data_IF_978471893915
#
_entry.id   IF_978471893915
#
_cell.length_a   1.000
_cell.length_b   1.000
_cell.length_c   1.000
_cell.angle_alpha   90.00
_cell.angle_beta   90.00
_cell.angle_gamma   90.00
#
_symmetry.space_group_name_H-M   'P 1'
#
loop_
_entity.id
_entity.type
_entity.pdbx_description
1 polymer ?
#
# COMPACT_ATOMS: atom_id res chain seq x y z
N UNK A 1 6.26 15.77 -16.00
CA UNK A 1 7.54 14.98 -15.78
C UNK A 1 8.84 15.44 -15.94
N UNK A 2 9.56 16.00 -16.98
CA UNK A 2 10.45 16.27 -17.13
C UNK A 2 10.42 17.74 -16.04
N UNK A 3 10.21 19.27 -16.07
CA UNK A 3 10.01 19.49 -15.01
C UNK A 3 10.14 19.18 -13.32
N UNK A 4 9.26 18.42 -12.93
CA UNK A 4 9.85 17.90 -11.83
C UNK A 4 11.34 17.08 -11.83
N UNK A 5 11.61 16.42 -12.73
CA UNK A 5 12.69 15.53 -12.73
C UNK A 5 14.04 16.37 -13.17
N UNK A 6 13.83 17.71 -13.51
CA UNK A 6 15.35 18.92 -13.54
C UNK A 6 14.94 18.93 -12.25
N UNK A 7 14.46 19.19 -11.11
CA UNK A 7 14.51 20.36 -9.88
C UNK A 7 15.33 19.21 -8.91
N UNK A 8 16.59 19.70 -8.29
CA UNK A 8 17.18 18.92 -7.54
C UNK A 8 16.73 19.02 -5.99
N UNK A 9 15.49 19.80 -5.63
CA UNK A 9 15.13 19.64 -4.42
C UNK A 9 14.11 18.65 -4.17
N UNK A 10 13.23 17.89 -5.34
CA UNK A 10 13.00 16.64 -5.61
C UNK A 10 13.60 15.49 -4.62
N UNK A 11 13.20 14.42 -4.59
CA UNK A 11 13.50 13.15 -3.67
C UNK A 11 13.09 12.14 -4.31
N UNK A 12 12.06 11.89 -5.39
CA UNK A 12 12.16 11.14 -6.09
C UNK A 12 11.45 11.33 -7.44
N UNK A 13 11.83 10.40 -8.70
CA UNK A 13 11.00 10.57 -10.24
C UNK A 13 10.12 10.18 -10.35
N UNK A 14 9.81 11.16 -11.42
CA UNK A 14 8.24 10.88 -12.33
C UNK A 14 8.60 9.73 -13.84
N UNK A 15 7.94 8.93 -13.73
CA UNK A 15 7.88 7.84 -15.30
C UNK A 15 6.62 8.52 -15.57
N UNK A 16 6.85 7.83 -17.27
CA UNK A 16 5.39 7.79 -17.56
C UNK A 16 5.04 6.28 -17.68
N UNK A 17 3.50 6.16 -17.62
CA UNK A 17 2.63 5.33 -16.95
C UNK A 17 1.52 4.94 -17.87
N UNK A 18 0.55 3.44 -17.41
CA UNK A 18 -0.73 3.40 -17.92
C UNK A 18 -1.50 4.94 -17.08
N UNK A 19 -1.39 5.37 -16.07
CA UNK A 19 -1.71 6.52 -15.64
C UNK A 19 -1.96 7.74 -16.62
N UNK A 20 -0.55 7.64 -17.20
CA UNK A 20 -0.02 9.54 -18.06
C UNK A 20 -1.25 9.62 -19.11
N UNK A 21 -1.88 8.99 -19.31
CA UNK A 21 -2.82 9.41 -20.87
C UNK A 21 -4.31 9.17 -19.83
N UNK A 22 -4.81 9.42 -19.16
CA UNK A 22 -5.94 9.31 -18.41
C UNK A 22 -6.68 10.52 -17.99
N UNK A 23 -8.01 10.22 -18.98
CA UNK A 23 -8.79 11.78 -18.40
C UNK A 23 -8.89 11.91 -17.02
N UNK A 24 -9.21 13.32 -15.75
CA UNK A 24 -9.59 12.95 -14.91
C UNK A 24 -10.84 12.31 -14.33
N UNK A 25 -11.79 11.74 -15.22
CA UNK A 25 -12.65 10.75 -14.99
C UNK A 25 -12.53 9.28 -15.17
N UNK A 26 -11.66 8.93 -16.10
CA UNK A 26 -11.01 7.34 -15.94
C UNK A 26 -9.72 7.69 -14.29
N UNK A 27 -9.02 8.70 -14.26
CA UNK A 27 -8.15 9.03 -12.74
C UNK A 27 -9.04 8.80 -11.09
N UNK A 28 -10.43 9.50 -11.74
CA UNK A 28 -11.16 9.43 -10.63
C UNK A 28 -11.75 8.04 -10.39
N UNK A 29 -12.23 7.04 -11.29
CA UNK A 29 -12.87 5.59 -10.99
C UNK A 29 -11.84 5.13 -11.03
N UNK A 30 -10.49 5.18 -10.55
CA UNK A 30 -9.23 4.51 -10.13
C UNK A 30 -9.24 4.68 -8.52
N UNK A 31 -9.65 5.79 -7.90
CA UNK A 31 -10.02 6.40 -6.70
C UNK A 31 -11.48 6.03 -6.15
N UNK A 32 -11.55 4.94 -5.14
CA UNK A 32 -12.69 4.16 -4.46
C UNK A 32 -12.71 3.94 -3.08
N UNK A 33 -11.33 4.53 -2.25
CA UNK A 33 -11.44 5.06 -1.05
C UNK A 33 -12.70 5.37 -0.50
N UNK A 34 -13.91 4.90 0.33
CA UNK A 34 -14.75 5.72 1.36
C UNK A 34 -14.46 5.62 2.43
N UNK A 35 -13.81 6.50 3.12
CA UNK A 35 -13.93 6.54 4.82
C UNK A 35 -15.08 6.17 5.84
N UNK A 36 -15.77 5.80 6.36
CA UNK A 36 -16.23 5.97 7.27
C UNK A 36 -16.22 7.33 8.55
N UNK A 37 -17.70 7.79 8.38
CA UNK A 37 -17.23 9.28 9.14
C UNK A 37 -17.20 8.70 10.79
N UNK A 38 -17.45 7.53 11.28
CA UNK A 38 -17.33 7.10 12.62
C UNK A 38 -16.37 5.89 12.08
N UNK A 39 -15.44 5.79 12.71
CA UNK A 39 -14.32 4.89 13.17
C UNK A 39 -15.00 4.01 14.02
N UNK A 40 -14.83 2.54 13.74
CA UNK A 40 -15.39 1.28 14.72
C UNK A 40 -14.85 1.40 15.36
N UNK A 41 -15.31 0.95 16.67
CA UNK A 41 -14.19 0.73 18.21
C UNK A 41 -13.03 -0.57 18.04
N UNK A 42 -12.04 -0.59 18.20
CA UNK A 42 -10.75 -0.63 17.63
C UNK A 42 -10.39 -1.20 18.92
N UNK A 43 -9.23 -2.49 18.78
CA UNK A 43 -8.25 -2.43 20.28
C UNK A 43 -7.44 -2.30 19.93
N UNK A 44 -6.89 -1.07 20.53
CA UNK A 44 -6.08 -0.60 20.45
C UNK A 44 -4.38 -1.11 20.41
N UNK A 45 -3.59 -0.79 19.41
CA UNK A 45 -2.02 -1.02 19.73
C UNK A 45 -1.21 -1.06 20.69
N UNK A 46 -0.95 -2.42 21.31
CA UNK A 46 0.21 -2.35 22.59
C UNK A 46 1.47 -2.88 22.50
N UNK A 47 2.79 -2.14 22.37
CA UNK A 47 3.48 -2.50 22.16
C UNK A 47 3.83 -3.43 23.15
N UNK A 48 4.75 -4.77 23.53
CA UNK A 48 4.71 -5.74 24.20
C UNK A 48 6.31 -4.81 25.11
N UNK A 49 6.19 -4.79 26.04
CA UNK A 49 7.54 -4.45 27.34
C UNK A 49 8.56 -4.53 26.83
N UNK A 50 9.83 -3.40 26.45
CA UNK A 50 11.09 -3.62 25.99
C UNK A 50 11.45 -3.93 24.63
N UNK A 51 10.12 -3.63 23.79
CA UNK A 51 10.20 -3.67 22.45
C UNK A 51 10.73 -2.39 21.70
N UNK A 52 11.82 -3.08 21.41
CA UNK A 52 12.98 -2.52 20.53
C UNK A 52 12.39 -2.46 18.61
N UNK A 53 11.97 -1.71 17.75
CA UNK A 53 12.24 -1.70 16.78
C UNK A 53 13.34 -1.69 16.12
N UNK A 54 13.70 -2.55 15.16
CA UNK A 54 14.79 -2.67 14.01
C UNK A 54 14.54 -1.88 13.14
N UNK A 55 16.07 -0.81 12.94
CA UNK A 55 16.62 0.35 12.09
C UNK A 55 15.39 0.11 10.70
N UNK A 56 15.42 -1.07 10.36
CA UNK A 56 15.21 -1.61 9.10
C UNK A 56 14.28 -3.01 8.83
N UNK A 57 13.21 -3.07 8.19
CA UNK A 57 12.69 -4.22 7.66
C UNK A 57 11.68 -4.12 6.73
N UNK A 58 12.02 -5.54 5.80
CA UNK A 58 11.44 -5.79 4.70
C UNK A 58 10.75 -6.87 5.04
N UNK A 59 9.25 -7.02 4.90
CA UNK A 59 8.09 -7.88 5.00
C UNK A 59 8.14 -8.75 3.77
N UNK A 60 9.01 -8.48 2.39
CA UNK A 60 8.93 -9.77 1.42
C UNK A 60 10.22 -10.41 1.49
N UNK A 61 10.93 -10.06 2.43
CA UNK A 61 12.35 -10.92 2.31
C UNK A 61 11.80 -12.13 3.66
N UNK A 62 10.45 -11.57 4.40
CA UNK A 62 10.59 -12.91 5.22
C UNK A 62 9.06 -13.56 4.32
N UNK A 63 8.84 -13.64 3.64
CA UNK A 63 7.63 -14.38 3.02
C UNK A 63 6.28 -13.81 2.77
N UNK A 64 6.35 -13.08 3.80
CA UNK A 64 4.70 -11.83 3.83
C UNK A 64 4.44 -11.12 3.36
N UNK A 65 4.62 -11.35 2.07
CA UNK A 65 3.99 -10.49 1.16
C UNK A 65 3.64 -10.77 -0.31
N UNK A 66 2.63 -10.57 -0.50
CA UNK A 66 2.38 -11.91 -1.89
C UNK A 66 2.57 -10.15 -3.54
N UNK A 67 2.86 -11.07 -4.38
CA UNK A 67 2.79 -10.47 -5.44
C UNK A 67 2.39 -9.20 -5.85
N UNK A 68 2.50 -8.37 -6.84
CA UNK A 68 1.93 -7.27 -6.80
C UNK A 68 1.28 -7.40 -7.59
N UNK A 69 0.14 -6.50 -7.83
CA UNK A 69 -1.07 -6.97 -8.37
C UNK A 69 -1.55 -5.86 -8.88
N UNK A 70 -2.78 -5.64 -9.88
CA UNK A 70 -3.55 -4.61 -10.31
C UNK A 70 -5.15 -4.45 -10.40
N UNK A 71 -4.97 -3.39 -9.53
CA UNK A 71 -6.63 -2.60 -9.55
C UNK A 71 -7.16 -2.40 -11.24
N UNK A 72 -6.90 -2.58 -12.29
CA UNK A 72 -7.60 -2.05 -12.84
C UNK A 72 -7.91 -0.67 -13.22
N UNK A 73 -9.25 -0.48 -13.86
CA UNK A 73 -10.14 0.68 -13.98
C UNK A 73 -11.03 0.56 -12.54
N UNK A 74 -11.00 0.00 -11.88
CA UNK A 74 -11.72 -0.12 -10.26
C UNK A 74 -11.37 0.76 -9.26
N UNK A 75 -11.90 1.21 -8.38
CA UNK A 75 -11.87 2.28 -7.37
C UNK A 75 -11.61 0.91 -6.03
N UNK A 76 -11.03 -0.10 -6.17
CA UNK A 76 -10.97 -0.97 -5.70
C UNK A 76 -9.44 -1.30 -4.73
N UNK A 77 -8.66 -0.58 -4.77
CA UNK A 77 -7.27 0.00 -3.74
C UNK A 77 -7.62 -0.84 -2.47
N UNK A 78 -8.41 -0.15 -1.49
CA UNK A 78 -8.87 -0.34 -0.34
C UNK A 78 -8.76 -2.01 -0.04
N UNK A 79 -9.86 -2.58 -1.07
CA UNK A 79 -9.88 -4.56 -0.98
C UNK A 79 -8.32 -4.77 -1.09
N UNK A 80 -7.49 -4.05 -1.91
CA UNK A 80 -6.14 -4.81 -2.02
C UNK A 80 -5.12 -5.06 -1.07
N UNK A 81 -5.48 -3.82 -0.31
CA UNK A 81 -4.98 -3.39 0.97
C UNK A 81 -5.09 -4.32 2.23
N UNK A 82 -6.64 -4.35 2.06
CA UNK A 82 -6.70 -5.09 3.17
C UNK A 82 -6.97 -6.52 3.20
N UNK A 83 -6.72 -7.42 1.32
CA UNK A 83 -5.96 -8.31 1.20
C UNK A 83 -4.73 -8.63 1.83
N UNK A 84 -3.81 -7.98 0.81
CA UNK A 84 -2.50 -8.12 1.33
C UNK A 84 -1.91 -8.28 2.85
N UNK A 85 -3.11 -7.46 3.74
CA UNK A 85 -2.52 -7.52 4.91
C UNK A 85 -3.28 -8.44 5.70
N UNK A 86 -4.50 -9.11 5.35
CA UNK A 86 -4.71 -10.30 5.70
C UNK A 86 -3.99 -11.54 5.08
N UNK A 87 -2.98 -11.26 4.28
CA UNK A 87 -2.25 -12.56 3.74
C UNK A 87 -0.92 -12.57 4.06
N UNK A 88 -0.28 -11.49 4.88
CA UNK A 88 0.89 -10.96 5.08
C UNK A 88 0.54 -11.72 6.94
N UNK A 89 -0.71 -11.00 7.70
CA UNK A 89 -1.02 -11.78 9.21
C UNK A 89 -0.77 -13.41 9.37
N UNK A 90 -1.60 -13.57 7.78
CA UNK A 90 -1.87 -15.16 7.82
C UNK A 90 -0.40 -16.00 7.49
N UNK A 91 0.54 -15.24 6.81
CA UNK A 91 1.70 -15.76 6.25
C UNK A 91 2.54 -15.76 7.49
N UNK A 92 2.88 -14.95 8.45
CA UNK A 92 3.54 -14.57 9.92
C UNK A 92 2.87 -15.86 10.76
N UNK A 93 1.40 -16.33 10.70
CA UNK A 93 1.01 -16.95 11.21
C UNK A 93 1.15 -18.64 11.29
N UNK A 94 0.69 -18.76 10.19
CA UNK A 94 0.91 -20.03 9.79
C UNK A 94 2.38 -20.20 9.33
N UNK A 95 3.32 -19.52 9.09
CA UNK A 95 5.06 -19.27 9.26
C UNK A 95 4.56 -20.04 7.29
N UNK A 96 4.13 -19.37 6.41
CA UNK A 96 3.95 -19.74 5.30
C UNK A 96 4.94 -19.02 4.53
N UNK A 97 5.56 -18.89 3.48
CA UNK A 97 6.30 -18.27 2.23
C UNK A 97 5.07 -18.03 1.34
N UNK A 98 4.39 -16.68 0.93
CA UNK A 98 3.49 -16.31 -0.05
C UNK A 98 4.12 -15.52 -0.72
#
# INVERSE_FOLDING_TARGET
IDKHNRNPSKTFVLRFSDMSMLTSEEYKRRLGVRMPSVIPDSTPFVAPEGFEAPDSIDWRDLGAVSGVKDQADCGSCWAFATVGTLEGQHAKRKKLII
#
